data_IF_378251951311
#
_entry.id   IF_378251951311
#
_cell.length_a   1.000
_cell.length_b   1.000
_cell.length_c   1.000
_cell.angle_alpha   90.00
_cell.angle_beta   90.00
_cell.angle_gamma   90.00
#
_symmetry.space_group_name_H-M   'P 1'
#
loop_
_entity.id
_entity.type
_entity.pdbx_description
1 polymer ?
#
# COMPACT_ATOMS: atom_id res chain seq x y z
N UNK A 1 -9.49 11.12 48.28
CA UNK A 1 -10.03 11.44 47.21
C UNK A 1 -9.54 12.90 46.89
N UNK A 2 -9.84 13.31 45.64
CA UNK A 2 -9.35 12.75 44.23
C UNK A 2 -8.79 13.58 43.40
N UNK A 3 -7.82 12.73 42.63
CA UNK A 3 -6.90 12.56 41.66
C UNK A 3 -6.58 14.47 40.85
N UNK A 4 -5.00 13.91 41.41
CA UNK A 4 -4.70 15.37 39.90
C UNK A 4 -4.67 14.39 38.83
N UNK A 5 -4.15 15.57 38.04
CA UNK A 5 -2.85 15.00 36.63
C UNK A 5 -4.02 14.37 35.69
N UNK A 6 -4.02 15.18 34.89
CA UNK A 6 -3.61 15.75 33.19
C UNK A 6 -4.77 16.55 32.56
N UNK A 7 -3.92 17.64 32.25
CA UNK A 7 -5.01 18.93 31.88
C UNK A 7 -4.82 18.85 30.06
N UNK A 8 -6.08 18.84 29.45
CA UNK A 8 -5.98 19.27 28.31
C UNK A 8 -5.37 18.46 26.67
N UNK A 9 -4.02 17.78 26.78
CA UNK A 9 -3.25 17.64 26.21
C UNK A 9 -3.87 16.39 25.36
N UNK A 10 -4.69 15.12 25.83
CA UNK A 10 -4.94 14.43 24.84
C UNK A 10 -6.15 14.02 23.95
N UNK A 11 -7.28 15.76 24.01
CA UNK A 11 -7.89 16.24 23.20
C UNK A 11 -7.77 16.42 21.82
N UNK A 12 -6.93 17.75 21.86
CA UNK A 12 -6.93 18.43 20.55
C UNK A 12 -6.06 17.18 19.24
N UNK A 13 -5.48 16.00 19.56
CA UNK A 13 -5.17 15.23 18.58
C UNK A 13 -6.04 14.95 17.35
N UNK A 14 -7.44 14.40 18.25
CA UNK A 14 -8.62 13.62 17.50
C UNK A 14 -9.27 14.73 16.90
N UNK A 15 -9.12 15.70 17.38
CA UNK A 15 -10.43 17.16 16.74
C UNK A 15 -9.87 17.23 15.22
N UNK A 16 -8.29 17.34 15.46
CA UNK A 16 -7.61 17.69 14.20
C UNK A 16 -7.67 15.88 13.28
N UNK A 17 -7.51 15.23 13.52
CA UNK A 17 -7.65 13.91 12.92
C UNK A 17 -8.80 13.41 12.20
N UNK A 18 -9.82 13.68 12.50
CA UNK A 18 -11.07 13.80 11.94
C UNK A 18 -11.16 14.90 10.52
N UNK A 19 -10.83 16.15 10.53
CA UNK A 19 -10.83 17.18 9.22
C UNK A 19 -9.69 16.55 8.42
N UNK A 20 -8.58 15.66 8.73
CA UNK A 20 -7.32 16.10 8.41
C UNK A 20 -7.78 14.20 7.59
N UNK A 21 -8.71 13.71 8.21
CA UNK A 21 -8.41 12.12 7.16
C UNK A 21 -9.75 12.30 6.08
N UNK A 22 -10.53 13.56 6.52
CA UNK A 22 -11.56 13.75 5.09
C UNK A 22 -10.74 14.74 4.28
N UNK A 23 -10.13 15.11 4.63
CA UNK A 23 -8.86 15.59 3.82
C UNK A 23 -8.31 15.13 2.65
N UNK A 24 -7.39 14.25 3.63
CA UNK A 24 -6.64 13.07 2.82
C UNK A 24 -7.88 11.97 2.00
N UNK A 25 -8.85 11.47 2.69
CA UNK A 25 -9.61 10.72 2.21
C UNK A 25 -10.53 11.24 0.62
N UNK A 26 -10.36 12.62 0.53
CA UNK A 26 -10.86 13.30 -0.44
C UNK A 26 -9.84 13.34 -1.40
N UNK A 27 -8.78 13.93 -1.18
CA UNK A 27 -7.26 13.63 -2.26
C UNK A 27 -6.99 12.46 -2.73
N UNK A 28 -7.48 11.32 -1.93
CA UNK A 28 -7.35 10.01 -2.15
C UNK A 28 -8.49 9.40 -3.01
N UNK A 29 -9.25 10.07 -3.17
CA UNK A 29 -10.50 9.98 -4.22
C UNK A 29 -9.70 10.42 -5.74
N UNK A 30 -8.89 11.62 -5.67
CA UNK A 30 -8.18 12.08 -7.39
C UNK A 30 -7.15 11.13 -7.26
N UNK A 31 -7.01 10.15 -6.91
CA UNK A 31 -5.28 9.38 -7.14
C UNK A 31 -6.47 7.92 -7.29
N UNK A 32 -7.24 7.86 -6.87
CA UNK A 32 -8.28 6.38 -6.66
C UNK A 32 -7.53 5.29 -7.74
N UNK A 33 -7.53 5.68 -9.01
CA UNK A 33 -7.13 4.53 -9.88
C UNK A 33 -5.80 4.53 -9.76
N UNK A 34 -4.56 5.27 -9.68
CA UNK A 34 -3.54 4.47 -9.27
C UNK A 34 -2.57 3.99 -8.31
N UNK A 35 -3.94 4.28 -7.12
CA UNK A 35 -3.97 3.10 -5.36
C UNK A 35 -5.05 2.01 -5.91
N UNK A 36 -5.38 1.31 -6.73
CA UNK A 36 -6.58 0.74 -7.51
C UNK A 36 -5.52 -0.42 -7.86
N UNK A 37 -4.51 0.51 -8.98
CA UNK A 37 -3.46 -0.46 -9.40
C UNK A 37 -2.53 -1.30 -9.09
N UNK A 38 -2.09 -0.23 -8.16
CA UNK A 38 -1.09 -0.59 -7.12
C UNK A 38 -1.80 -1.56 -6.11
N UNK A 39 -2.62 -1.06 -5.67
CA UNK A 39 -3.75 -2.48 -4.79
C UNK A 39 -3.55 -3.56 -5.28
N UNK A 40 -4.34 -3.81 -6.77
CA UNK A 40 -4.36 -4.68 -7.90
C UNK A 40 -2.91 -5.75 -7.96
N UNK A 41 -1.73 -4.91 -8.09
CA UNK A 41 -0.29 -5.62 -8.10
C UNK A 41 -0.37 -6.32 -6.98
N UNK A 42 -0.35 -5.87 -6.01
CA UNK A 42 0.18 -6.38 -4.95
C UNK A 42 -0.94 -7.52 -4.41
N UNK A 43 -2.27 -7.35 -4.85
CA UNK A 43 -3.30 -8.21 -4.46
C UNK A 43 -2.79 -9.54 -5.21
N UNK A 44 -1.86 -9.46 -7.08
CA UNK A 44 -1.51 -10.54 -7.74
C UNK A 44 -0.75 -10.94 -6.72
N UNK A 45 0.31 -10.60 -6.29
CA UNK A 45 1.53 -11.22 -5.84
C UNK A 45 0.71 -11.75 -4.80
N UNK A 46 0.35 -11.68 -3.95
CA UNK A 46 -0.45 -12.60 -2.62
C UNK A 46 -1.36 -12.92 -3.18
N UNK A 47 -2.14 -13.30 -4.23
CA UNK A 47 -2.55 -14.05 -4.46
C UNK A 47 -3.02 -15.68 -4.46
N UNK A 48 -1.54 -16.19 -4.40
CA UNK A 48 -0.98 -17.21 -4.62
C UNK A 48 0.25 -17.46 -3.99
N UNK A 49 0.81 -18.50 -3.47
CA UNK A 49 1.97 -18.68 -2.68
C UNK A 49 2.77 -18.41 -3.89
N UNK A 50 2.88 -19.28 -4.97
CA UNK A 50 3.54 -19.26 -6.36
C UNK A 50 4.13 -18.01 -6.87
N UNK A 51 2.73 -17.03 -7.29
CA UNK A 51 3.31 -15.79 -7.39
C UNK A 51 4.29 -15.21 -6.77
N UNK A 52 4.11 -15.58 -5.10
CA UNK A 52 4.27 -14.63 -4.38
C UNK A 52 5.73 -15.34 -3.94
N UNK A 53 6.57 -16.31 -4.69
CA UNK A 53 7.75 -16.97 -4.78
C UNK A 53 8.64 -15.97 -5.72
N UNK A 54 7.56 -16.40 -7.20
CA UNK A 54 8.09 -15.26 -7.84
C UNK A 54 8.77 -14.17 -7.96
N UNK A 55 7.81 -13.24 -7.54
CA UNK A 55 7.95 -12.57 -7.19
C UNK A 55 9.14 -11.94 -5.95
N UNK A 56 9.46 -12.98 -4.66
CA UNK A 56 10.62 -12.75 -4.21
C UNK A 56 11.77 -13.43 -4.66
N UNK A 57 11.74 -14.20 -5.76
CA UNK A 57 12.89 -14.23 -6.91
C UNK A 57 13.25 -13.15 -7.34
N UNK A 58 11.81 -12.21 -8.40
CA UNK A 58 12.39 -10.78 -8.88
C UNK A 58 13.15 -9.89 -7.63
N UNK A 59 12.85 -9.80 -6.65
CA UNK A 59 13.02 -9.07 -5.31
C UNK A 59 14.58 -9.37 -5.30
N UNK A 60 14.99 -10.68 -5.14
CA UNK A 60 16.84 -11.44 -4.90
C UNK A 60 17.47 -11.17 -6.52
N UNK A 61 16.47 -11.00 -6.92
CA UNK A 61 17.42 -10.87 -8.58
C UNK A 61 17.77 -9.06 -8.67
N UNK A 62 16.80 -8.47 -8.28
CA UNK A 62 17.13 -7.28 -8.18
C UNK A 62 18.38 -6.56 -7.18
N UNK A 63 18.49 -7.59 -5.82
CA UNK A 63 19.19 -6.84 -4.94
C UNK A 63 18.26 -6.16 -4.08
N UNK A 64 17.17 -6.37 -3.76
CA UNK A 64 16.22 -5.25 -2.96
C UNK A 64 16.74 -5.74 -1.59
N UNK A 65 17.59 -5.39 -0.50
CA UNK A 65 17.68 -5.79 1.03
C UNK A 65 16.97 -5.42 1.78
N UNK A 66 15.11 -5.06 1.08
CA UNK A 66 14.32 -4.36 2.23
C UNK A 66 13.34 -5.74 3.11
N UNK A 67 14.03 -5.51 4.43
CA UNK A 67 13.34 -6.42 5.21
C UNK A 67 11.62 -6.57 5.34
N UNK A 68 11.22 -5.74 4.84
CA UNK A 68 9.81 -5.18 4.86
C UNK A 68 8.90 -5.68 3.62
N UNK A 69 8.02 -6.78 3.93
CA UNK A 69 7.40 -7.29 2.86
C UNK A 69 5.72 -6.15 2.55
N UNK A 70 5.07 -6.78 0.70
CA UNK A 70 4.76 -5.92 0.36
C UNK A 70 3.09 -6.01 0.50
N UNK A 71 2.17 -5.17 1.59
CA UNK A 71 1.32 -5.44 2.38
C UNK A 71 0.05 -4.67 1.69
N UNK A 72 -1.38 -5.36 1.68
CA UNK A 72 -2.71 -5.22 1.17
C UNK A 72 -3.28 -3.90 2.20
N UNK A 73 -3.62 -3.02 2.01
CA UNK A 73 -4.33 -1.93 2.48
C UNK A 73 -5.56 -2.03 2.97
N UNK A 74 -5.88 -1.91 4.37
CA UNK A 74 -6.91 -2.12 5.05
C UNK A 74 -7.63 -1.01 5.73
N UNK A 75 -9.00 -0.82 5.13
CA UNK A 75 -10.15 0.25 5.63
C UNK A 75 -10.25 0.57 6.39
N UNK A 76 -10.06 -0.68 7.86
CA UNK A 76 -10.21 0.44 9.14
C UNK A 76 -8.92 1.03 9.99
N UNK A 77 -7.67 0.48 9.24
CA UNK A 77 -6.22 0.94 9.79
C UNK A 77 -6.24 2.50 8.70
N UNK A 78 -6.02 3.75 9.82
CA UNK A 78 -5.91 5.09 8.68
C UNK A 78 -4.59 5.29 8.06
N UNK A 79 -3.96 4.63 8.29
CA UNK A 79 -2.37 4.78 7.56
C UNK A 79 -2.03 3.14 6.78
N UNK A 80 -2.68 2.66 6.18
CA UNK A 80 -2.58 1.28 5.52
C UNK A 80 -2.49 1.52 4.14
N UNK A 81 -3.12 2.17 3.98
CA UNK A 81 -2.93 2.77 2.52
C UNK A 81 -1.65 3.79 1.99
N UNK A 82 -1.32 4.38 2.77
CA UNK A 82 0.38 4.75 3.00
C UNK A 82 1.31 3.69 3.32
N UNK A 83 1.08 3.09 4.46
CA UNK A 83 1.94 1.50 4.45
C UNK A 83 2.12 1.16 3.36
N UNK A 84 1.03 0.37 2.18
CA UNK A 84 0.78 -0.02 0.89
C UNK A 84 1.91 0.57 0.19
N UNK A 85 1.58 2.02 -0.48
CA UNK A 85 2.27 2.42 -1.31
C UNK A 85 3.65 2.66 -0.68
N UNK A 86 3.94 3.29 0.82
CA UNK A 86 5.76 3.06 0.93
C UNK A 86 6.41 1.89 0.57
N UNK A 87 5.29 0.79 0.88
CA UNK A 87 6.01 -0.88 0.23
C UNK A 87 6.24 -0.89 -1.29
N UNK A 88 5.31 -0.70 -1.85
CA UNK A 88 4.71 -0.65 -3.05
C UNK A 88 6.33 0.21 -4.15
N UNK A 89 6.71 1.36 -3.58
CA UNK A 89 7.87 2.15 -4.03
C UNK A 89 9.26 1.28 -3.78
N UNK A 90 9.14 1.06 -2.91
CA UNK A 90 10.67 0.29 -2.11
C UNK A 90 10.88 -1.24 -2.94
N UNK A 91 9.87 -1.76 -3.64
CA UNK A 91 9.47 -2.80 -4.12
C UNK A 91 9.53 -2.35 -5.98
N UNK A 92 9.23 -1.14 -6.63
CA UNK A 92 9.10 -1.06 -8.14
C UNK A 92 9.86 -1.67 -8.76
N UNK A 93 11.17 -1.27 -8.84
CA UNK A 93 11.59 -2.15 -9.60
C UNK A 93 11.68 -3.90 -9.72
N UNK A 94 11.53 -4.26 -8.83
CA UNK A 94 10.91 -5.91 -8.25
C UNK A 94 9.82 -6.23 -9.17
N UNK A 95 8.83 -5.28 -9.56
CA UNK A 95 7.37 -4.93 -9.81
C UNK A 95 7.68 -4.81 -11.32
N UNK A 96 8.58 -3.97 -11.79
CA UNK A 96 8.64 -3.59 -13.13
C UNK A 96 9.32 -5.53 -14.15
N UNK A 97 10.48 -5.62 -13.02
CA UNK A 97 10.92 -7.34 -13.64
C UNK A 97 9.83 -8.27 -13.71
N UNK A 98 8.51 -8.46 -12.51
CA UNK A 98 7.52 -9.20 -13.30
C UNK A 98 6.85 -9.09 -13.87
N UNK A 99 6.14 -7.59 -14.63
CA UNK A 99 5.66 -7.37 -15.94
C UNK A 99 6.75 -7.86 -17.24
N UNK A 100 7.98 -7.70 -16.80
CA UNK A 100 8.68 -8.45 -18.35
C UNK A 100 9.05 -10.02 -17.86
N UNK A 101 8.42 -10.89 -17.23
CA UNK A 101 8.16 -12.26 -16.51
C UNK A 101 6.88 -12.87 -16.40
N UNK A 102 5.80 -12.09 -16.46
CA UNK A 102 4.83 -13.05 -16.23
C UNK A 102 3.40 -12.32 -16.73
N UNK A 103 3.16 -12.93 -18.36
CA UNK A 103 2.57 -12.56 -18.74
C UNK A 103 0.83 -12.08 -18.23
N UNK A 104 0.56 -13.11 -16.94
CA UNK A 104 -0.95 -12.72 -16.52
C UNK A 104 -0.70 -11.75 -15.17
N UNK A 105 0.97 -11.47 -15.17
CA UNK A 105 0.57 -9.84 -14.28
C UNK A 105 0.86 -9.07 -15.16
N UNK A 106 0.80 -9.03 -16.66
CA UNK A 106 0.73 -7.77 -17.43
C UNK A 106 -0.76 -7.43 -17.98
N UNK A 107 -1.28 -8.81 -18.25
CA UNK A 107 -2.74 -8.67 -18.66
C UNK A 107 -3.73 -8.36 -17.66
N UNK A 108 -2.90 -8.17 -16.30
CA UNK A 108 -3.89 -7.19 -15.18
C UNK A 108 -4.01 -5.53 -15.63
N UNK A 109 -3.06 -5.19 -16.30
CA UNK A 109 -3.12 -3.72 -16.95
C UNK A 109 -3.28 -3.67 -18.13
N UNK A 110 -3.54 -4.58 -19.27
CA UNK A 110 -3.91 -4.45 -20.23
C UNK A 110 -5.54 -4.12 -20.27
N UNK A 111 -6.41 -4.31 -19.38
CA UNK A 111 -7.62 -4.07 -19.78
C UNK A 111 -8.35 -2.71 -19.87
N UNK A 112 -6.95 -1.76 -19.54
CA UNK A 112 -7.28 -0.37 -19.26
C UNK A 112 -7.12 0.50 -21.09
N UNK A 113 -7.75 -0.36 -21.43
CA UNK A 113 -7.71 0.67 -22.62
C UNK A 113 -8.72 0.61 -23.30
N UNK A 114 -9.49 1.44 -24.42
CA UNK A 114 -11.52 1.91 -24.51
C UNK A 114 -11.79 0.47 -25.14
#
# INVERSE_FOLDING_TARGET
MNRLLMDGFGFHMRYYAHPLNLVVKDGLKLAHTSISRVRNAIRFVRSSPHRDLKFKECVEYVGISCKTSVCLDVSTRWNSIYLMLDAAEKFQTAFDKLEGKDEAYRDLFEVDCP
#
